data_IF_201126057030
#
_entry.id   IF_201126057030
#
_cell.length_a   1.000
_cell.length_b   1.000
_cell.length_c   1.000
_cell.angle_alpha   90.00
_cell.angle_beta   90.00
_cell.angle_gamma   90.00
#
_symmetry.space_group_name_H-M   'P 1'
#
loop_
_entity.id
_entity.type
_entity.pdbx_description
1 polymer ?
#
# COMPACT_ATOMS: atom_id res chain seq x y z
N UNK A 1 5.73 -64.59 -8.72
CA UNK A 1 6.95 -63.57 -8.16
C UNK A 1 6.34 -62.27 -9.09
N UNK A 2 6.72 -60.99 -8.39
CA UNK A 2 6.41 -60.11 -8.46
C UNK A 2 7.22 -58.96 -9.18
N UNK A 3 7.65 -58.44 -10.54
CA UNK A 3 8.41 -57.80 -10.91
C UNK A 3 9.26 -56.22 -10.00
N UNK A 4 10.39 -56.19 -9.70
CA UNK A 4 10.70 -54.67 -8.82
C UNK A 4 10.43 -53.98 -10.02
N UNK A 5 10.03 -52.55 -9.79
CA UNK A 5 10.08 -51.27 -10.37
C UNK A 5 11.18 -50.45 -10.07
N UNK A 6 12.53 -50.28 -10.88
CA UNK A 6 13.28 -48.84 -10.50
C UNK A 6 12.79 -48.13 -11.34
N UNK A 7 12.89 -46.94 -9.58
CA UNK A 7 12.72 -45.57 -10.71
C UNK A 7 13.83 -45.01 -11.04
N UNK A 8 13.61 -43.90 -11.93
CA UNK A 8 14.84 -43.27 -12.71
C UNK A 8 15.31 -41.99 -11.78
N UNK A 9 16.87 -42.22 -12.16
CA UNK A 9 17.75 -41.64 -11.37
C UNK A 9 17.38 -39.62 -11.95
N UNK A 10 17.14 -39.18 -11.39
CA UNK A 10 16.77 -37.50 -11.45
C UNK A 10 18.57 -36.90 -11.93
N UNK A 11 18.19 -36.33 -12.67
CA UNK A 11 19.73 -35.70 -13.71
C UNK A 11 19.22 -34.56 -13.68
N UNK A 12 18.88 -33.71 -12.68
CA UNK A 12 18.96 -31.94 -12.16
C UNK A 12 20.30 -32.00 -11.70
N UNK A 13 20.95 -31.17 -12.69
CA UNK A 13 22.53 -30.62 -11.71
C UNK A 13 22.62 -29.43 -10.88
N UNK A 14 22.85 -29.36 -10.02
CA UNK A 14 22.62 -28.08 -9.23
C UNK A 14 23.68 -27.17 -9.50
N UNK A 15 23.92 -26.05 -9.79
CA UNK A 15 24.46 -24.80 -10.10
C UNK A 15 24.10 -23.77 -11.16
N UNK A 16 23.09 -23.03 -11.04
CA UNK A 16 23.02 -21.47 -11.54
C UNK A 16 23.67 -20.94 -10.45
N UNK A 17 24.41 -20.18 -10.41
CA UNK A 17 25.23 -19.38 -9.54
C UNK A 17 24.44 -17.94 -10.13
N UNK A 18 23.53 -17.11 -9.74
CA UNK A 18 22.99 -16.26 -9.89
C UNK A 18 23.52 -14.84 -9.38
N UNK A 19 24.30 -15.19 -8.71
CA UNK A 19 25.34 -14.28 -8.25
C UNK A 19 25.43 -12.99 -9.10
N UNK A 20 26.19 -13.23 -10.03
CA UNK A 20 26.41 -12.38 -11.26
C UNK A 20 24.90 -11.03 -11.90
N UNK A 21 24.31 -12.15 -11.86
CA UNK A 21 22.50 -11.26 -12.04
C UNK A 21 22.56 -10.62 -11.05
N UNK A 22 22.15 -10.72 -10.08
CA UNK A 22 21.75 -10.02 -8.31
C UNK A 22 22.72 -8.84 -8.37
N UNK A 23 24.15 -9.30 -8.84
CA UNK A 23 25.05 -7.93 -8.66
C UNK A 23 24.47 -6.78 -9.99
N UNK A 24 24.38 -7.42 -11.30
CA UNK A 24 24.17 -6.81 -12.28
C UNK A 24 22.78 -5.55 -12.12
N UNK A 25 22.28 -6.42 -11.30
CA UNK A 25 20.49 -5.79 -11.03
C UNK A 25 20.84 -4.94 -10.09
N UNK A 26 21.38 -4.98 -8.69
CA UNK A 26 21.75 -3.86 -7.78
C UNK A 26 22.88 -2.62 -8.41
N UNK A 27 23.35 -3.08 -9.24
CA UNK A 27 24.43 -1.90 -9.91
C UNK A 27 23.39 -0.87 -10.80
N UNK A 28 22.46 -2.00 -11.56
CA UNK A 28 21.67 -0.65 -12.24
C UNK A 28 20.48 0.04 -11.66
N UNK A 29 20.08 -0.08 -10.59
CA UNK A 29 19.45 0.38 -9.40
C UNK A 29 20.02 1.77 -8.66
N UNK A 30 21.48 1.41 -8.32
CA UNK A 30 22.00 2.34 -7.94
C UNK A 30 22.20 3.41 -8.63
N UNK A 31 22.95 3.12 -10.45
CA UNK A 31 22.73 3.94 -11.16
C UNK A 31 21.61 4.88 -11.87
N UNK A 32 20.62 4.84 -11.46
CA UNK A 32 19.29 4.80 -11.75
C UNK A 32 19.10 6.08 -10.57
N UNK A 33 19.36 5.90 -9.68
CA UNK A 33 19.14 6.88 -8.09
C UNK A 33 20.41 8.17 -8.46
N UNK A 34 21.44 8.19 -9.28
CA UNK A 34 22.18 9.06 -9.43
C UNK A 34 21.81 9.59 -10.69
N UNK A 35 21.33 9.39 -11.97
CA UNK A 35 20.79 9.77 -12.77
C UNK A 35 19.81 10.99 -12.69
N UNK A 36 19.10 11.00 -11.59
CA UNK A 36 17.67 11.46 -11.90
C UNK A 36 17.04 12.41 -10.66
N UNK A 37 17.97 13.00 -9.71
CA UNK A 37 17.56 13.19 -8.84
C UNK A 37 16.37 14.01 -8.19
N UNK A 38 15.39 14.76 -9.28
CA UNK A 38 14.37 15.21 -9.68
C UNK A 38 13.00 15.04 -9.97
N UNK A 39 13.18 13.37 -9.96
CA UNK A 39 12.30 12.26 -10.52
C UNK A 39 11.44 11.94 -8.88
N UNK A 40 10.82 13.02 -8.05
CA UNK A 40 10.12 12.54 -6.93
C UNK A 40 8.51 11.85 -7.50
N UNK A 41 8.83 10.46 -8.03
CA UNK A 41 7.77 9.44 -8.92
C UNK A 41 6.49 9.92 -7.73
N UNK A 42 5.13 9.21 -8.28
CA UNK A 42 4.11 9.17 -8.06
C UNK A 42 3.69 8.45 -6.95
N UNK A 43 4.77 7.79 -6.65
CA UNK A 43 4.64 6.69 -4.96
C UNK A 43 5.30 7.51 -4.77
N UNK A 44 5.52 8.67 -3.93
CA UNK A 44 5.20 9.81 -2.97
C UNK A 44 4.03 10.72 -2.53
N UNK A 45 2.92 9.99 -3.04
CA UNK A 45 1.21 10.59 -3.19
C UNK A 45 0.62 9.68 -2.42
N UNK A 46 1.07 8.49 -2.40
CA UNK A 46 0.20 7.19 -1.88
C UNK A 46 0.65 6.51 -0.52
N UNK A 47 1.59 6.70 0.22
CA UNK A 47 1.99 6.08 0.98
C UNK A 47 1.94 6.46 2.97
N UNK A 48 0.79 6.21 3.17
CA UNK A 48 -0.11 5.13 3.84
C UNK A 48 -0.07 5.85 5.35
N UNK A 49 -1.19 6.59 5.87
CA UNK A 49 -1.65 6.92 7.53
C UNK A 49 -1.40 5.87 8.89
N UNK A 50 -0.96 6.17 10.02
CA UNK A 50 -1.17 5.86 11.27
C UNK A 50 -0.31 4.91 12.00
N UNK A 51 -0.52 5.10 13.39
CA UNK A 51 -0.11 4.14 14.20
C UNK A 51 0.31 4.31 15.87
N UNK A 52 -0.35 3.74 16.80
CA UNK A 52 0.79 4.35 18.05
C UNK A 52 1.39 3.04 18.93
N UNK A 53 2.54 2.83 18.14
CA UNK A 53 3.83 1.76 18.73
C UNK A 53 4.58 2.42 18.91
N UNK A 54 5.66 3.00 19.94
CA UNK A 54 7.09 3.38 19.53
C UNK A 54 8.24 2.67 19.21
N UNK A 55 7.32 2.90 17.40
CA UNK A 55 8.78 2.09 16.44
C UNK A 55 9.07 3.41 15.61
N UNK A 56 10.30 3.36 15.62
CA UNK A 56 11.38 4.78 15.08
C UNK A 56 10.92 4.64 13.68
N UNK A 57 10.91 3.60 12.88
CA UNK A 57 10.14 3.09 11.18
C UNK A 57 8.80 4.19 11.41
N UNK A 58 8.16 3.75 12.26
CA UNK A 58 6.87 4.77 12.06
C UNK A 58 6.59 6.23 12.27
N UNK A 59 7.19 6.86 13.41
CA UNK A 59 7.54 8.12 13.85
C UNK A 59 6.72 9.06 13.20
N UNK A 60 7.14 9.26 12.03
CA UNK A 60 6.29 10.07 10.71
C UNK A 60 4.81 9.89 10.59
N UNK A 61 4.47 8.74 10.81
CA UNK A 61 2.96 8.32 11.16
C UNK A 61 2.11 8.42 11.79
N UNK A 62 2.95 8.83 13.36
CA UNK A 62 2.18 8.85 14.70
C UNK A 62 2.22 10.62 14.87
N UNK A 63 3.00 11.51 14.14
CA UNK A 63 2.47 12.56 13.94
C UNK A 63 1.51 13.74 13.08
N UNK A 64 1.32 12.59 12.52
CA UNK A 64 -0.49 13.00 11.48
C UNK A 64 -1.46 12.63 12.26
N UNK A 65 -1.60 12.18 13.25
CA UNK A 65 -3.19 11.14 14.02
C UNK A 65 -2.84 11.97 15.72
N UNK A 66 -3.47 13.20 15.21
CA UNK A 66 -3.64 14.16 16.69
C UNK A 66 -4.66 13.36 17.72
N UNK A 67 -5.19 12.39 17.49
CA UNK A 67 -5.86 11.44 18.20
C UNK A 67 -5.57 10.19 18.83
N UNK A 68 -5.74 9.47 20.29
CA UNK A 68 -5.42 8.51 20.51
C UNK A 68 -5.78 7.52 19.30
N UNK A 69 -5.12 6.46 19.47
CA UNK A 69 -5.10 5.54 18.22
C UNK A 69 -4.25 4.09 18.90
N UNK A 70 -4.76 2.64 18.27
CA UNK A 70 -4.49 1.27 18.23
C UNK A 70 -3.46 1.37 17.57
N UNK A 71 -2.60 0.28 17.71
CA UNK A 71 -1.79 -0.88 16.40
C UNK A 71 -2.13 -1.82 16.93
N UNK A 72 -2.03 -2.74 15.49
CA UNK A 72 -2.54 -4.39 15.70
C UNK A 72 -1.25 -4.62 14.91
N UNK A 73 -0.18 -5.43 15.07
CA UNK A 73 0.65 -6.40 13.97
C UNK A 73 -0.28 -7.92 13.51
N UNK A 74 0.15 -8.59 12.54
CA UNK A 74 0.33 -9.62 12.06
C UNK A 74 0.99 -10.48 11.10
N UNK A 75 1.98 -11.03 11.43
CA UNK A 75 2.68 -11.71 10.45
C UNK A 75 1.42 -12.56 9.10
N UNK A 76 2.53 -12.16 7.77
CA UNK A 76 1.42 -12.82 6.98
C UNK A 76 2.49 -13.49 6.20
N UNK A 77 2.27 -14.85 5.20
CA UNK A 77 3.23 -15.22 4.61
C UNK A 77 3.46 -14.53 2.91
N UNK A 78 4.43 -14.01 2.28
CA UNK A 78 4.76 -13.63 1.04
C UNK A 78 4.32 -14.11 0.44
N UNK A 79 3.65 -13.80 -0.93
CA UNK A 79 3.15 -14.54 -1.65
C UNK A 79 4.09 -15.52 -3.50
N UNK A 80 4.72 -14.82 -3.11
CA UNK A 80 5.50 -14.72 -4.07
C UNK A 80 7.26 -15.33 -3.82
N UNK A 81 7.76 -15.26 -2.46
CA UNK A 81 8.36 -16.21 -2.18
C UNK A 81 8.25 -16.44 -0.56
N UNK A 82 7.92 -17.88 -0.08
CA UNK A 82 7.35 -18.35 1.00
C UNK A 82 8.91 -18.10 2.13
N UNK A 83 10.37 -17.95 2.03
CA UNK A 83 10.97 -17.79 2.35
C UNK A 83 11.03 -16.28 3.03
N UNK A 84 9.91 -15.36 3.05
CA UNK A 84 10.11 -13.95 3.61
C UNK A 84 8.60 -14.15 4.27
N UNK A 85 8.57 -13.52 5.37
CA UNK A 85 7.29 -13.56 6.55
C UNK A 85 6.99 -12.17 6.11
N UNK A 86 6.11 -11.49 5.91
CA UNK A 86 6.09 -9.85 5.83
C UNK A 86 5.01 -9.47 7.22
N UNK A 87 4.73 -8.03 7.31
CA UNK A 87 3.99 -7.93 8.16
C UNK A 87 2.78 -6.87 7.64
N UNK A 88 1.81 -7.02 8.17
CA UNK A 88 0.32 -6.11 8.47
C UNK A 88 0.48 -5.55 9.35
N UNK A 89 0.20 -4.20 9.26
CA UNK A 89 0.42 -2.86 10.70
C UNK A 89 -1.57 -2.64 10.31
N UNK A 90 -2.29 -2.71 11.43
CA UNK A 90 -3.27 -2.15 11.36
C UNK A 90 -3.96 -0.99 12.37
N UNK A 91 -4.62 -0.18 11.90
CA UNK A 91 -4.88 1.02 12.78
C UNK A 91 -5.78 1.72 12.99
N UNK A 92 -5.94 1.52 14.54
CA UNK A 92 -7.69 2.00 14.74
C UNK A 92 -7.76 3.26 15.79
N UNK A 93 -8.56 4.01 14.96
CA UNK A 93 -8.20 5.75 15.86
C UNK A 93 -9.51 6.26 15.31
N UNK A 94 -10.36 6.74 16.24
CA UNK A 94 -11.54 7.79 15.98
C UNK A 94 -12.52 7.05 15.03
N UNK A 95 -12.79 5.56 15.14
CA UNK A 95 -14.17 4.58 14.18
C UNK A 95 -13.22 4.50 12.95
N UNK A 96 -11.53 4.57 12.39
CA UNK A 96 -11.21 4.43 11.09
C UNK A 96 -10.37 3.46 11.40
N UNK A 97 -10.05 2.67 10.44
CA UNK A 97 -9.04 1.67 10.01
C UNK A 97 -8.40 1.92 9.13
N UNK A 98 -7.03 1.56 8.92
CA UNK A 98 -5.98 2.00 8.13
C UNK A 98 -4.68 0.78 8.03
N UNK A 99 -4.85 -0.21 7.23
CA UNK A 99 -3.81 -1.03 7.42
C UNK A 99 -2.49 -0.87 6.26
N UNK A 100 -1.61 -1.20 6.65
CA UNK A 100 -0.51 -0.59 6.02
C UNK A 100 0.40 -2.39 5.81
N UNK A 101 0.95 -2.67 4.75
CA UNK A 101 1.87 -3.92 4.25
C UNK A 101 3.55 -3.36 4.42
N UNK A 102 3.76 -4.03 5.22
CA UNK A 102 5.28 -4.42 5.04
C UNK A 102 6.08 -5.89 4.63
N UNK A 103 6.61 -5.23 3.60
CA UNK A 103 7.27 -6.40 2.78
C UNK A 103 8.31 -6.45 3.82
N UNK A 104 9.02 -8.00 3.80
CA UNK A 104 10.74 -7.94 4.48
C UNK A 104 11.63 -7.90 3.25
N UNK A 105 11.67 -7.65 1.88
CA UNK A 105 12.41 -7.79 1.14
C UNK A 105 12.82 -6.09 0.57
N UNK A 106 11.45 -5.53 0.59
CA UNK A 106 11.34 -3.95 0.56
C UNK A 106 11.80 -2.93 1.05
N UNK A 107 11.18 -3.25 2.55
CA UNK A 107 11.04 -2.97 3.67
C UNK A 107 10.27 -1.55 3.70
N UNK A 108 9.64 -1.35 2.66
CA UNK A 108 8.36 0.22 2.72
C UNK A 108 7.16 -0.32 3.04
N UNK A 109 6.48 0.38 3.65
CA UNK A 109 4.99 0.50 4.21
C UNK A 109 4.38 0.22 2.50
N UNK A 110 3.35 -0.07 2.44
CA UNK A 110 2.18 0.28 1.21
C UNK A 110 0.80 -0.10 1.98
N UNK A 111 -0.08 0.89 1.36
CA UNK A 111 -1.43 0.75 1.85
C UNK A 111 -2.01 -0.58 0.64
N UNK A 112 -3.00 -0.92 1.72
CA UNK A 112 -3.31 -2.30 1.47
C UNK A 112 -5.06 -1.93 1.90
N UNK A 113 -5.35 -0.85 2.73
CA UNK A 113 -6.88 -0.91 2.98
C UNK A 113 -6.85 0.21 3.97
N UNK A 114 -7.87 1.12 3.56
CA UNK A 114 -8.34 1.71 4.57
C UNK A 114 -9.92 1.87 4.49
N UNK A 115 -10.36 2.34 6.11
CA UNK A 115 -11.96 3.19 6.17
C UNK A 115 -11.72 4.04 7.09
N UNK A 116 -11.99 5.35 6.55
CA UNK A 116 -11.29 6.78 7.17
C UNK A 116 -12.67 7.52 7.54
N UNK A 117 -13.44 7.15 8.48
CA UNK A 117 -14.34 8.41 9.22
C UNK A 117 -14.06 9.26 9.79
N UNK A 118 -12.68 9.66 10.47
CA UNK A 118 -12.09 10.81 11.34
C UNK A 118 -11.56 11.83 10.80
N UNK A 119 -12.51 13.21 10.71
CA UNK A 119 -12.33 14.12 10.39
C UNK A 119 -10.87 15.02 10.86
N UNK A 120 -9.98 14.17 11.64
CA UNK A 120 -8.96 14.35 11.87
C UNK A 120 -7.48 14.15 10.89
N UNK A 121 -8.02 13.33 10.22
CA UNK A 121 -7.34 12.87 8.83
C UNK A 121 -7.01 13.91 7.73
N UNK A 122 -6.20 13.89 7.54
CA UNK A 122 -6.05 14.46 6.06
C UNK A 122 -5.38 13.83 5.12
N UNK A 123 -6.31 13.39 4.06
CA UNK A 123 -5.05 12.99 2.57
C UNK A 123 -4.69 13.82 2.34
N UNK A 124 -4.07 13.63 0.81
CA UNK A 124 -3.23 14.52 0.22
C UNK A 124 -4.06 15.38 -0.60
N UNK A 125 -3.30 16.64 -0.81
CA UNK A 125 -4.37 17.82 -1.51
C UNK A 125 -5.73 18.27 -0.31
N UNK A 126 -5.25 17.83 0.84
CA UNK A 126 -6.10 18.02 1.99
C UNK A 126 -7.71 17.48 1.66
N UNK A 127 -7.76 16.47 0.88
CA UNK A 127 -9.14 15.50 1.18
C UNK A 127 -9.32 14.69 2.30
N UNK A 128 -10.66 15.05 3.05
CA UNK A 128 -10.77 14.69 3.87
C UNK A 128 -12.29 14.32 4.55
N UNK A 129 -12.57 13.46 5.35
CA UNK A 129 -14.12 13.30 5.95
C UNK A 129 -14.47 14.55 6.30
N UNK A 130 -15.74 15.15 5.80
CA UNK A 130 -16.37 16.74 6.08
C UNK A 130 -16.10 16.71 4.73
N UNK A 131 -15.24 17.32 3.43
CA UNK A 131 -15.27 18.27 2.79
C UNK A 131 -16.58 17.97 1.84
N UNK A 132 -16.94 18.82 1.08
CA UNK A 132 -18.37 18.94 -0.06
C UNK A 132 -18.00 18.01 -1.31
N UNK A 133 -18.99 17.61 -2.17
CA UNK A 133 -18.66 17.03 -3.03
C UNK A 133 -18.28 17.79 -4.31
N UNK A 134 -18.12 19.19 -4.58
CA UNK A 134 -17.74 19.79 -5.23
C UNK A 134 -16.24 20.30 -5.20
N UNK A 135 -15.77 20.50 -3.77
CA UNK A 135 -14.42 20.53 -2.69
C UNK A 135 -13.84 19.24 -3.27
N UNK A 136 -14.25 17.65 -3.36
CA UNK A 136 -13.88 16.51 -3.39
C UNK A 136 -13.36 16.63 -4.95
N UNK A 137 -14.22 16.77 -6.02
CA UNK A 137 -14.28 16.73 -7.07
C UNK A 137 -12.83 17.64 -7.66
N UNK A 138 -13.23 18.99 -7.58
CA UNK A 138 -11.93 19.80 -7.68
C UNK A 138 -10.47 19.35 -7.50
N UNK A 139 -10.42 18.93 -6.23
CA UNK A 139 -9.20 18.38 -5.61
C UNK A 139 -8.42 17.21 -6.54
N UNK A 140 -9.55 16.35 -7.42
CA UNK A 140 -9.64 15.06 -7.89
C UNK A 140 -9.41 15.70 -9.65
N UNK A 141 -9.95 16.61 -9.95
CA UNK A 141 -9.10 17.17 -11.35
C UNK A 141 -7.74 16.79 -11.99
N UNK A 142 -6.99 17.43 -11.34
CA UNK A 142 -5.33 17.45 -11.17
C UNK A 142 -5.01 15.86 -11.91
N UNK A 143 -5.78 14.61 -11.05
CA UNK A 143 -5.29 13.75 -11.45
C UNK A 143 -5.33 12.78 -12.62
N UNK A 144 -4.97 11.80 -13.04
CA UNK A 144 -5.22 10.81 -14.30
C UNK A 144 -6.01 9.66 -13.73
N UNK A 145 -7.43 10.17 -13.34
CA UNK A 145 -7.99 9.21 -12.76
C UNK A 145 -9.05 8.79 -13.61
N UNK A 146 -9.92 7.41 -13.22
CA UNK A 146 -11.42 7.21 -13.64
C UNK A 146 -12.24 7.52 -12.64
N UNK A 147 -13.50 8.75 -12.68
CA UNK A 147 -14.16 8.74 -11.58
C UNK A 147 -15.37 8.01 -12.26
N UNK A 148 -15.96 7.72 -11.19
CA UNK A 148 -17.70 7.27 -11.57
C UNK A 148 -18.46 8.13 -10.07
N UNK A 149 -19.32 9.17 -10.01
CA UNK A 149 -20.11 9.28 -10.07
C UNK A 149 -21.20 8.38 -9.93
N UNK A 150 -22.07 8.79 -8.38
CA UNK A 150 -23.28 8.40 -7.97
C UNK A 150 -23.82 9.00 -6.48
N UNK A 151 -24.97 9.10 -6.62
CA UNK A 151 -25.38 10.17 -5.40
C UNK A 151 -25.50 10.24 -4.24
N UNK A 152 -24.70 9.10 -3.89
CA UNK A 152 -24.56 9.02 -2.51
C UNK A 152 -22.59 8.56 -2.53
N UNK A 153 -22.28 8.07 -3.78
CA UNK A 153 -20.48 7.89 -3.66
C UNK A 153 -20.24 8.49 -4.60
N UNK A 154 -18.56 8.60 -5.03
CA UNK A 154 -17.64 9.37 -5.59
C UNK A 154 -16.80 7.82 -5.59
N UNK A 155 -16.65 7.30 -6.70
CA UNK A 155 -15.63 6.36 -7.07
C UNK A 155 -14.36 6.67 -7.71
N UNK A 156 -12.79 6.22 -7.59
CA UNK A 156 -12.82 7.24 -7.84
C UNK A 156 -10.86 5.82 -8.48
N UNK A 157 -10.77 5.68 -9.40
CA UNK A 157 -10.00 4.35 -10.12
C UNK A 157 -8.17 5.00 -10.68
N UNK A 158 -7.37 4.54 -10.08
CA UNK A 158 -6.00 4.34 -10.72
C UNK A 158 -5.85 4.23 -11.85
N UNK A 159 -5.42 4.96 -13.01
CA UNK A 159 -5.77 4.06 -14.44
C UNK A 159 -5.04 3.08 -14.85
N UNK A 160 -4.42 2.51 -13.36
CA UNK A 160 -3.91 0.86 -14.03
C UNK A 160 -5.31 -0.32 -13.25
N UNK A 161 -5.81 0.59 -12.96
CA UNK A 161 -7.17 0.06 -12.12
C UNK A 161 -6.49 -0.80 -10.81
N UNK A 162 -5.44 -0.81 -10.20
CA UNK A 162 -5.13 -1.61 -9.15
C UNK A 162 -5.55 -1.32 -7.68
N UNK A 163 -6.14 0.35 -7.51
CA UNK A 163 -6.65 1.07 -6.79
C UNK A 163 -7.88 1.30 -6.54
N UNK A 164 -8.75 1.37 -5.56
CA UNK A 164 -9.71 2.14 -5.42
C UNK A 164 -9.91 2.84 -4.21
N UNK A 165 -10.72 3.99 -4.54
CA UNK A 165 -10.85 4.76 -4.19
C UNK A 165 -12.60 4.95 -3.63
N UNK A 166 -13.07 4.65 -2.33
CA UNK A 166 -14.60 5.39 -2.50
C UNK A 166 -14.92 6.11 -1.72
N UNK A 167 -15.66 7.61 -1.73
CA UNK A 167 -15.90 8.65 -1.09
C UNK A 167 -17.39 8.19 -0.80
N UNK A 168 -17.81 8.01 0.28
CA UNK A 168 -20.10 8.30 0.74
C UNK A 168 -19.72 9.45 1.51
N UNK A 169 -21.04 9.69 0.38
CA UNK A 169 -21.14 11.47 0.79
C UNK A 169 -22.58 11.22 1.27
N UNK A 170 -23.06 11.88 2.26
CA UNK A 170 -24.22 12.00 3.25
C UNK A 170 -24.24 13.43 3.18
N UNK A 171 -25.78 14.18 3.22
CA UNK A 171 -25.86 15.52 2.88
C UNK A 171 -24.84 16.51 2.17
N UNK A 172 -24.46 16.08 1.25
CA UNK A 172 -23.68 16.65 -0.19
C UNK A 172 -22.07 16.51 0.74
N UNK A 173 -21.98 16.15 1.74
CA UNK A 173 -20.47 15.61 2.53
C UNK A 173 -20.04 14.74 2.70
N UNK A 174 -19.07 13.99 2.41
CA UNK A 174 -18.06 13.23 2.39
C UNK A 174 -18.02 12.62 4.04
N UNK A 175 -18.44 11.23 4.37
CA UNK A 175 -18.81 10.78 5.64
C UNK A 175 -17.34 9.65 5.53
N UNK A 176 -17.59 9.06 4.89
CA UNK A 176 -16.24 8.22 4.71
C UNK A 176 -15.38 8.12 3.95
N UNK A 177 -14.00 7.42 3.46
CA UNK A 177 -13.04 7.14 2.29
C UNK A 177 -12.63 5.95 2.37
N UNK A 178 -13.30 5.17 1.57
CA UNK A 178 -12.43 3.42 1.83
C UNK A 178 -11.22 3.52 0.44
N UNK A 179 -10.20 2.66 1.21
CA UNK A 179 -9.30 2.22 -0.03
C UNK A 179 -8.86 0.80 0.04
N UNK A 180 -9.07 0.82 -1.11
CA UNK A 180 -8.24 -0.73 -1.21
C UNK A 180 -7.35 -0.91 -2.85
N UNK A 181 -6.26 -1.53 -2.28
CA UNK A 181 -5.44 -1.26 -3.04
C UNK A 181 -4.85 -2.45 -3.35
N UNK A 182 -4.55 -3.31 -4.95
CA UNK A 182 -3.81 -4.26 -4.42
C UNK A 182 -2.46 -4.55 -4.37
N UNK A 183 -1.64 -5.33 -3.59
CA UNK A 183 -0.46 -5.26 -2.95
C UNK A 183 0.12 -6.43 -3.31
N UNK A 184 1.01 -6.74 -4.40
CA UNK A 184 1.97 -7.80 -5.25
C UNK A 184 3.37 -8.04 -4.48
#
# INVERSE_FOLDING_TARGET
MRPRTTAPKSTYAPNFNNTARMEAFYQRIELLEQEHPEVIKATAFISNPFLPVEEPVLQQYAEQVRTKFEVLKDTIHNQHNARYIDTLFQLNFDSSTVELYYPMYTKRFMLSYADIKSPNLQLKNGIKVGCSRQELLQKLMGYKLFIKETKNVVEVCDWERNSWLRFQLSKGKVTSIQYEGYID
#
